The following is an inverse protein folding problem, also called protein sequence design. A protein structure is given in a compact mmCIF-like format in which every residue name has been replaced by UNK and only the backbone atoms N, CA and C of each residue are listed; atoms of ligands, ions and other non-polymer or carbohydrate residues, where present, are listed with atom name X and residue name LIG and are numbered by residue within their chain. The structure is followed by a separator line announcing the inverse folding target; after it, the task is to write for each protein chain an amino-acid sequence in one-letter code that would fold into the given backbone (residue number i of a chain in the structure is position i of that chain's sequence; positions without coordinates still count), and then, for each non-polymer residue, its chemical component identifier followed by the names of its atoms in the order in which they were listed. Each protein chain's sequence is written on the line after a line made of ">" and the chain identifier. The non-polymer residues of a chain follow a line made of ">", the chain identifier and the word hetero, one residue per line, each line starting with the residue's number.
data_IF_842324455328
#
_entry.id   IF_842324455328
#
_cell.length_a   1.000
_cell.length_b   1.000
_cell.length_c   1.000
_cell.angle_alpha   90.00
_cell.angle_beta   90.00
_cell.angle_gamma   90.00
#
_symmetry.space_group_name_H-M   'P 1'
#
loop_
_entity.id
_entity.type
_entity.pdbx_description
1 polymer ?
#
# COMPACT_ATOMS: atom_id res chain seq x y z
N UNK A 1 2.23 18.79 -7.56
CA UNK A 1 1.95 17.58 -7.60
C UNK A 1 3.28 16.79 -7.09
N UNK A 2 3.56 16.93 -5.98
CA UNK A 2 4.93 16.72 -5.09
C UNK A 2 3.93 15.76 -3.80
N UNK A 3 3.34 15.53 -3.30
CA UNK A 3 3.11 14.44 -2.16
C UNK A 3 4.59 14.10 -1.44
N UNK A 4 5.67 14.68 -1.48
CA UNK A 4 6.99 14.19 -0.13
C UNK A 4 5.98 13.98 0.78
N UNK A 5 6.10 12.66 1.02
CA UNK A 5 5.86 12.02 1.87
C UNK A 5 7.31 12.57 3.39
N UNK A 6 6.51 13.21 4.19
CA UNK A 6 7.20 13.99 5.09
C UNK A 6 7.89 12.60 5.94
N UNK A 7 8.97 12.66 6.10
CA UNK A 7 9.30 11.60 7.01
C UNK A 7 9.81 11.96 8.16
N UNK A 8 8.28 12.41 8.86
CA UNK A 8 9.02 12.84 10.07
C UNK A 8 9.54 11.36 11.17
N UNK A 9 10.91 11.69 11.13
CA UNK A 9 11.42 10.42 12.41
C UNK A 9 11.73 8.96 11.53
N UNK A 10 11.84 8.69 10.49
CA UNK A 10 12.09 7.83 9.88
C UNK A 10 11.01 6.77 9.92
N UNK A 11 10.07 6.87 10.55
CA UNK A 11 8.71 6.85 10.67
C UNK A 11 7.83 6.49 9.40
N UNK A 12 7.81 5.61 8.54
CA UNK A 12 6.62 5.74 7.20
C UNK A 12 5.55 5.86 7.66
N UNK A 13 4.93 6.95 6.75
CA UNK A 13 3.05 7.08 7.37
C UNK A 13 2.67 6.01 6.62
N UNK A 14 1.69 5.42 7.49
CA UNK A 14 0.41 4.28 7.33
C UNK A 14 0.19 4.52 5.84
N UNK A 15 0.69 3.87 4.78
CA UNK A 15 0.25 3.42 3.22
C UNK A 15 -0.37 2.48 3.02
N UNK A 16 -1.35 2.23 2.05
CA UNK A 16 -1.27 1.09 1.24
C UNK A 16 -1.05 1.81 -0.87
N UNK A 17 -0.40 1.08 -0.91
CA UNK A 17 -0.15 1.05 -2.66
C UNK A 17 -0.26 -0.09 -3.17
N UNK A 18 -1.08 -0.34 -4.75
CA UNK A 18 -1.10 -1.74 -5.72
C UNK A 18 -0.66 -1.03 -7.02
N UNK A 19 0.07 -1.57 -7.39
CA UNK A 19 0.86 -1.53 -8.42
C UNK A 19 1.06 -2.81 -9.05
N UNK A 20 0.74 -2.94 -10.84
CA UNK A 20 1.11 -4.22 -11.46
C UNK A 20 2.14 -4.10 -12.12
N UNK A 21 2.97 -5.31 -12.45
CA UNK A 21 4.21 -5.66 -12.68
C UNK A 21 4.11 -6.73 -13.76
N UNK A 22 4.37 -6.65 -15.20
CA UNK A 22 4.11 -7.92 -15.98
C UNK A 22 3.22 -8.68 -15.81
N UNK A 23 1.83 -8.64 -15.33
CA UNK A 23 0.55 -9.32 -15.36
C UNK A 23 0.61 -9.57 -13.58
N UNK A 24 1.72 -9.52 -12.61
CA UNK A 24 1.27 -9.38 -11.33
C UNK A 24 0.93 -8.43 -10.69
N UNK A 25 0.20 -8.69 -9.65
CA UNK A 25 -0.03 -7.33 -8.99
C UNK A 25 0.41 -7.29 -7.71
N UNK A 26 0.85 -6.34 -7.17
CA UNK A 26 1.69 -6.34 -6.05
C UNK A 26 0.83 -4.94 -4.89
N UNK A 27 1.05 -5.26 -3.75
CA UNK A 27 0.62 -4.48 -2.48
C UNK A 27 1.47 -4.42 -1.77
N UNK A 28 2.17 -2.91 -1.50
CA UNK A 28 3.05 -2.46 -0.98
C UNK A 28 2.12 -1.82 0.58
N UNK A 29 2.30 -2.13 1.86
CA UNK A 29 1.85 -1.49 3.26
C UNK A 29 2.64 -1.33 4.16
N UNK A 30 2.76 0.49 4.12
CA UNK A 30 4.01 0.80 5.14
C UNK A 30 2.66 1.15 6.49
N UNK A 31 3.48 0.72 7.65
CA UNK A 31 2.78 0.89 8.80
C UNK A 31 4.01 1.14 10.14
N UNK A 32 4.22 2.56 10.04
CA UNK A 32 5.26 3.31 10.75
C UNK A 32 6.78 2.75 10.34
N UNK A 33 7.24 1.79 10.93
CA UNK A 33 8.85 1.48 10.49
C UNK A 33 8.70 0.08 9.71
N UNK A 34 7.71 -0.69 9.69
CA UNK A 34 7.33 -2.03 8.79
C UNK A 34 6.92 -1.98 7.98
N UNK A 35 7.56 -2.13 6.44
CA UNK A 35 7.17 -2.19 5.02
C UNK A 35 6.90 -3.89 5.07
N UNK A 36 5.83 -4.23 4.43
CA UNK A 36 4.97 -5.16 3.90
C UNK A 36 4.87 -5.69 2.38
N UNK A 37 5.60 -5.82 1.56
CA UNK A 37 5.34 -6.11 0.56
C UNK A 37 4.34 -7.72 -0.03
N UNK A 38 3.02 -7.81 -0.78
CA UNK A 38 3.11 -9.12 -1.39
C UNK A 38 2.29 -8.71 -2.85
N UNK A 39 2.31 -10.15 -3.26
CA UNK A 39 2.22 -10.10 -4.56
C UNK A 39 1.22 -11.17 -4.80
N UNK A 40 0.43 -11.07 -5.94
CA UNK A 40 -1.12 -11.45 -6.04
C UNK A 40 -0.94 -12.04 -7.97
N UNK A 41 -1.52 -13.07 -8.08
CA UNK A 41 -1.50 -13.14 -9.53
C UNK A 41 -3.31 -12.35 -9.78
N UNK A 42 -4.23 -12.05 -8.98
CA UNK A 42 -5.11 -11.51 -9.53
C UNK A 42 -5.38 -10.05 -9.18
N UNK A 43 -6.00 -9.53 -9.97
CA UNK A 43 -5.66 -8.10 -9.57
C UNK A 43 -7.29 -7.92 -8.05
N UNK A 44 -8.57 -8.34 -8.55
CA UNK A 44 -9.56 -8.40 -7.32
C UNK A 44 -8.93 -9.01 -5.85
N UNK A 45 -7.98 -10.28 -6.06
CA UNK A 45 -7.41 -10.79 -4.25
C UNK A 45 -6.55 -9.17 -4.43
N UNK A 46 -5.62 -8.88 -4.63
CA UNK A 46 -5.01 -7.56 -4.62
C UNK A 46 -5.94 -6.47 -4.11
N UNK A 47 -6.82 -5.53 -4.67
CA UNK A 47 -7.48 -5.00 -4.64
C UNK A 47 -8.55 -5.13 -2.80
N UNK A 48 -9.26 -6.51 -2.60
CA UNK A 48 -9.34 -6.69 -1.37
C UNK A 48 -8.52 -7.18 -0.51
N UNK A 49 -7.11 -7.42 -0.58
CA UNK A 49 -6.34 -7.64 0.30
C UNK A 49 -5.76 -5.81 0.71
N UNK A 50 -6.02 -4.94 -0.30
CA UNK A 50 -5.11 -3.73 0.14
C UNK A 50 -6.34 -2.92 0.93
N UNK A 51 -7.90 -2.98 0.48
CA UNK A 51 -8.98 -2.47 1.27
C UNK A 51 -9.23 -3.08 2.48
N UNK A 52 -8.79 -4.26 3.01
CA UNK A 52 -8.34 -4.79 4.07
C UNK A 52 -7.29 -4.35 5.37
N UNK A 53 -6.22 -3.56 4.26
CA UNK A 53 -5.18 -3.02 4.90
C UNK A 53 -5.69 -1.64 5.01
N UNK A 54 -6.20 -0.65 4.20
CA UNK A 54 -6.39 0.65 4.42
C UNK A 54 -7.60 0.37 5.33
N UNK A 55 -8.68 -0.44 6.05
CA UNK A 55 -9.29 -0.37 7.29
C UNK A 55 -8.42 -0.37 8.40
N UNK A 56 -7.60 -1.48 8.47
CA UNK A 56 -6.68 -1.95 9.29
C UNK A 56 -5.77 -0.56 10.10
N UNK A 57 -5.24 -0.10 8.86
CA UNK A 57 -4.57 1.12 9.36
C UNK A 57 -5.57 2.47 9.40
N UNK A 58 -6.77 2.24 9.39
CA UNK A 58 -7.43 3.81 9.55
C UNK A 58 -7.27 4.36 8.24
N UNK A 59 -7.18 4.24 6.64
CA UNK A 59 -7.15 4.78 6.14
C UNK A 59 -8.15 5.08 5.12
N UNK A 60 -8.86 6.31 4.75
CA UNK A 60 -9.55 6.21 3.83
C UNK A 60 -9.39 5.76 2.79
N UNK A 61 -8.79 5.82 1.63
CA UNK A 61 -8.44 5.08 0.58
C UNK A 61 -7.03 4.53 0.25
N UNK A 62 -6.51 4.10 -0.60
CA UNK A 62 -4.90 3.53 -0.93
C UNK A 62 -4.65 3.95 -2.19
N UNK A 63 -3.49 4.37 -2.50
CA UNK A 63 -2.94 4.52 -3.76
C UNK A 63 -2.99 3.26 -4.55
N UNK A 64 -3.45 3.22 -6.15
CA UNK A 64 -3.21 2.73 -7.27
C UNK A 64 -2.05 3.31 -8.45
N UNK A 65 -0.75 2.57 -8.65
CA UNK A 65 0.00 3.32 -9.44
C UNK A 65 0.03 2.48 -10.41
#
# INVERSE_FOLDING_TARGET
>A
MDSVTETLNGKVSPCVEVFEVCGEWFVRVGDGDEELTRSFELESFALAFAEGQRRRLGLADFDRL
#
